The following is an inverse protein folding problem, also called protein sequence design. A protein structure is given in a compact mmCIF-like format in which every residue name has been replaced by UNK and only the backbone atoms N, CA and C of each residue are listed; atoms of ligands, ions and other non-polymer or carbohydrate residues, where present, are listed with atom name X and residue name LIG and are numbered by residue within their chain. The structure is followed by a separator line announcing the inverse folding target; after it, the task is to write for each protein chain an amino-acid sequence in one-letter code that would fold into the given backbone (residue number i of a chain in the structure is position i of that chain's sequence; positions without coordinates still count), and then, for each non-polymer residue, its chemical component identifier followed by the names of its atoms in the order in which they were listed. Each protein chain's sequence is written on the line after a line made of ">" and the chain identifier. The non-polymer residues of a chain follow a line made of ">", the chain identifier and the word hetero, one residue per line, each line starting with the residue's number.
data_IF_051411465414
#
_entry.id   IF_051411465414
#
_cell.length_a   1.000
_cell.length_b   1.000
_cell.length_c   1.000
_cell.angle_alpha   90.00
_cell.angle_beta   90.00
_cell.angle_gamma   90.00
#
_symmetry.space_group_name_H-M   'P 1'
#
loop_
_entity.id
_entity.type
_entity.pdbx_description
1 polymer ?
#
# COMPACT_ATOMS: atom_id res chain seq x y z
N UNK A 1 -23.44 12.23 3.97
CA UNK A 1 -24.01 10.96 3.46
C UNK A 1 -22.59 10.73 2.11
N UNK A 2 -22.53 9.68 1.77
CA UNK A 2 -20.96 9.55 1.22
C UNK A 2 -21.32 9.86 -0.26
N UNK A 3 -19.87 11.09 -0.78
CA UNK A 3 -19.72 10.93 -1.27
C UNK A 3 -20.38 10.42 -3.43
N UNK A 4 -19.78 9.46 -3.57
CA UNK A 4 -19.71 8.46 -4.01
C UNK A 4 -21.01 7.04 -4.01
N UNK A 5 -21.72 7.26 -3.07
CA UNK A 5 -23.22 6.11 -2.16
C UNK A 5 -23.76 6.66 -3.66
N UNK A 6 -24.12 5.12 -4.79
CA UNK A 6 -25.17 5.11 -5.39
C UNK A 6 -26.42 4.30 -4.93
N UNK A 7 -27.87 4.62 -4.56
CA UNK A 7 -28.60 4.36 -4.15
C UNK A 7 -29.33 2.89 -4.06
N UNK A 8 -29.03 2.09 -5.42
CA UNK A 8 -29.60 0.90 -5.58
C UNK A 8 -28.71 0.28 -6.51
N UNK A 9 -28.83 -1.00 -6.22
CA UNK A 9 -27.87 -2.55 -6.72
C UNK A 9 -28.00 -2.39 -8.71
N UNK A 10 -28.67 -2.30 -8.70
CA UNK A 10 -29.46 -1.78 -10.29
C UNK A 10 -28.49 -1.23 -10.92
N UNK A 11 -28.80 0.03 -10.85
CA UNK A 11 -28.41 1.29 -11.01
C UNK A 11 -26.71 0.78 -11.04
N UNK A 12 -25.92 0.84 -9.85
CA UNK A 12 -25.00 0.21 -9.79
C UNK A 12 -24.20 -0.44 -10.67
N UNK A 13 -25.56 -1.92 -10.27
CA UNK A 13 -24.79 -2.81 -11.69
C UNK A 13 -24.62 -1.92 -13.15
N UNK A 14 -25.63 -1.18 -13.60
CA UNK A 14 -25.87 -0.74 -14.99
C UNK A 14 -23.96 -0.14 -15.13
N UNK A 15 -24.00 0.73 -14.33
CA UNK A 15 -22.61 1.79 -13.90
C UNK A 15 -21.56 0.72 -14.26
N UNK A 16 -21.24 0.12 -13.25
CA UNK A 16 -20.04 -0.82 -13.32
C UNK A 16 -19.97 -1.93 -14.57
N UNK A 17 -20.87 -2.59 -15.57
CA UNK A 17 -20.95 -3.23 -16.67
C UNK A 17 -20.41 -2.53 -17.48
N UNK A 18 -20.77 -0.82 -17.93
CA UNK A 18 -20.38 -0.07 -19.12
C UNK A 18 -19.17 0.73 -18.54
N UNK A 19 -18.71 0.71 -17.40
CA UNK A 19 -17.17 1.48 -17.00
C UNK A 19 -16.17 0.29 -17.39
N UNK A 20 -16.16 -1.48 -16.88
CA UNK A 20 -15.74 -2.66 -17.20
C UNK A 20 -15.50 -2.49 -18.78
N UNK A 21 -16.87 -2.74 -19.45
CA UNK A 21 -16.50 -2.76 -21.10
C UNK A 21 -15.96 -1.75 -21.49
N UNK A 22 -16.10 -0.09 -20.95
CA UNK A 22 -15.33 0.70 -21.64
C UNK A 22 -13.70 0.84 -21.27
N UNK A 23 -13.93 0.43 -20.49
CA UNK A 23 -12.20 0.39 -19.60
C UNK A 23 -11.40 -0.55 -19.95
N UNK A 24 -12.13 -1.63 -20.16
CA UNK A 24 -12.02 -3.24 -20.35
C UNK A 24 -11.15 -3.80 -19.23
N UNK A 25 -11.89 -3.93 -18.01
CA UNK A 25 -11.34 -4.30 -16.89
C UNK A 25 -12.47 -5.37 -16.55
N UNK A 26 -12.12 -6.23 -15.55
CA UNK A 26 -13.51 -7.01 -15.17
C UNK A 26 -14.27 -6.43 -14.26
N UNK A 27 -15.55 -6.83 -14.21
CA UNK A 27 -16.81 -5.90 -13.39
C UNK A 27 -16.84 -5.50 -12.33
N UNK A 28 -16.01 -6.94 -11.63
CA UNK A 28 -15.87 -7.13 -9.92
C UNK A 28 -14.68 -6.58 -9.21
N UNK A 29 -14.02 -5.79 -10.54
CA UNK A 29 -12.69 -5.01 -9.87
C UNK A 29 -13.31 -3.42 -9.84
N UNK A 30 -13.97 -3.21 -10.64
CA UNK A 30 -14.78 -1.88 -10.85
C UNK A 30 -15.45 -1.79 -10.18
N UNK A 31 -16.20 -3.22 -9.40
CA UNK A 31 -17.10 -3.08 -8.38
C UNK A 31 -16.10 -3.04 -6.78
N UNK A 32 -15.26 -3.23 -6.78
CA UNK A 32 -14.23 -3.61 -5.62
C UNK A 32 -13.37 -2.47 -5.23
N UNK A 33 -13.63 -1.27 -6.58
CA UNK A 33 -12.62 -0.05 -6.80
C UNK A 33 -13.67 0.74 -6.42
N UNK A 34 -15.15 0.78 -6.65
CA UNK A 34 -15.63 1.66 -6.22
C UNK A 34 -16.30 1.44 -4.57
N UNK A 35 -16.36 0.37 -4.37
CA UNK A 35 -16.39 0.28 -2.41
C UNK A 35 -15.03 0.51 -1.51
N UNK A 36 -14.07 0.39 -2.36
CA UNK A 36 -12.76 1.02 -1.82
C UNK A 36 -12.78 2.29 -1.69
N UNK A 37 -13.05 3.32 -2.55
CA UNK A 37 -13.17 4.68 -2.98
C UNK A 37 -14.50 5.12 -1.82
N UNK A 38 -15.51 3.96 -1.65
CA UNK A 38 -16.66 4.75 -1.21
C UNK A 38 -15.81 4.62 0.86
N UNK A 39 -15.26 3.72 1.11
CA UNK A 39 -14.23 3.32 2.49
C UNK A 39 -13.66 4.31 2.73
N UNK A 40 -12.59 5.02 1.48
CA UNK A 40 -11.86 5.41 1.65
C UNK A 40 -12.27 7.31 1.32
N UNK A 41 -13.59 7.50 1.13
CA UNK A 41 -14.13 8.34 0.96
C UNK A 41 -14.50 8.76 2.92
N UNK A 42 -15.06 7.81 3.33
CA UNK A 42 -15.80 7.94 4.72
C UNK A 42 -14.39 8.06 5.70
N UNK A 43 -13.45 7.22 6.23
CA UNK A 43 -12.32 7.24 6.78
C UNK A 43 -11.72 9.08 6.44
N UNK A 44 -11.28 9.27 5.64
CA UNK A 44 -10.72 10.91 5.31
C UNK A 44 -11.84 11.59 5.60
N UNK A 45 -13.18 11.89 5.44
CA UNK A 45 -14.11 12.80 5.86
C UNK A 45 -15.33 12.84 6.76
N UNK A 46 -15.67 11.72 7.25
CA UNK A 46 -16.82 11.37 8.11
C UNK A 46 -16.00 10.43 9.44
N UNK A 47 -15.16 9.87 9.44
CA UNK A 47 -14.58 9.47 10.30
C UNK A 47 -14.63 10.41 11.88
N UNK A 48 -14.66 10.07 12.66
CA UNK A 48 -14.36 10.98 13.80
C UNK A 48 -12.26 10.67 14.07
N UNK A 49 -12.31 9.91 13.54
CA UNK A 49 -10.76 9.48 13.25
C UNK A 49 -9.76 10.22 12.37
N UNK A 50 -10.76 10.82 11.29
CA UNK A 50 -10.05 11.33 9.87
C UNK A 50 -8.81 12.06 9.72
N UNK A 51 -8.81 12.61 11.03
CA UNK A 51 -7.21 13.18 10.41
C UNK A 51 -5.91 12.27 11.46
N UNK A 52 -6.23 11.02 11.89
CA UNK A 52 -5.57 10.00 12.80
C UNK A 52 -4.87 9.37 11.52
N UNK A 53 -5.11 8.72 10.46
CA UNK A 53 -4.90 8.41 9.27
C UNK A 53 -3.98 8.77 8.13
N UNK A 54 -2.70 8.24 7.63
CA UNK A 54 -2.36 8.11 6.50
C UNK A 54 -2.48 7.12 5.77
N UNK A 55 -2.88 7.30 4.59
CA UNK A 55 -3.08 6.14 3.19
C UNK A 55 -1.63 5.87 2.65
N UNK A 56 -1.08 4.30 2.44
CA UNK A 56 -0.05 4.59 1.65
C UNK A 56 -0.46 2.61 0.66
N UNK A 57 0.81 2.27 -0.01
CA UNK A 57 1.05 1.03 -0.26
C UNK A 57 0.78 1.12 -1.70
N UNK A 58 0.61 -0.21 -2.13
CA UNK A 58 -0.18 -0.45 -3.86
C UNK A 58 -1.31 0.45 -3.95
N UNK A 59 -2.18 0.54 -2.49
CA UNK A 59 -3.20 1.29 -3.06
C UNK A 59 -3.61 1.97 -3.83
N UNK A 60 -2.84 2.90 -2.92
CA UNK A 60 -2.28 4.85 -2.79
C UNK A 60 -1.61 5.12 -4.72
N UNK A 61 -0.71 4.05 -4.76
CA UNK A 61 -0.04 4.56 -5.90
C UNK A 61 -1.19 4.42 -7.22
N UNK A 62 -2.18 3.33 -7.12
CA UNK A 62 -3.06 3.45 -8.06
C UNK A 62 -4.21 4.39 -7.76
N UNK A 63 -4.81 4.76 -7.15
CA UNK A 63 -5.70 5.27 -6.83
C UNK A 63 -5.36 7.29 -6.94
N UNK A 64 -4.32 7.12 -5.88
CA UNK A 64 -4.22 8.74 -5.97
C UNK A 64 -3.46 9.18 -7.15
N UNK A 65 -2.67 8.10 -7.36
CA UNK A 65 -1.40 8.73 -8.27
C UNK A 65 -1.51 8.00 -9.87
N UNK A 66 -2.30 6.80 -10.17
CA UNK A 66 -2.33 6.59 -11.27
C UNK A 66 -1.07 5.82 -11.97
N UNK A 67 0.15 5.40 -10.89
CA UNK A 67 1.25 5.33 -11.42
C UNK A 67 1.17 2.83 -11.70
N UNK A 68 0.06 2.65 -11.18
CA UNK A 68 0.35 0.98 -11.64
C UNK A 68 -1.02 0.68 -12.10
N UNK A 69 -1.10 -0.29 -12.94
CA UNK A 69 -2.24 -1.01 -13.66
C UNK A 69 -2.32 -2.35 -13.58
N UNK A 70 -2.14 -2.42 -12.02
CA UNK A 70 -2.62 -3.95 -11.49
C UNK A 70 -3.73 -3.90 -10.13
N UNK A 71 -4.59 -4.84 -10.09
CA UNK A 71 -5.20 -4.34 -8.68
C UNK A 71 -4.86 -4.68 -7.55
N UNK A 72 -5.11 -3.71 -6.46
CA UNK A 72 -4.72 -3.48 -5.38
C UNK A 72 -5.60 -2.95 -4.43
N UNK A 73 -6.57 -4.20 -4.06
CA UNK A 73 -7.62 -4.54 -3.66
C UNK A 73 -7.72 -4.22 -1.50
N UNK A 74 -6.49 -3.74 -0.94
CA UNK A 74 -6.33 -3.94 0.42
C UNK A 74 -6.10 -1.82 0.52
N UNK A 75 -6.42 -1.78 1.85
CA UNK A 75 -6.73 -0.41 2.02
C UNK A 75 -5.61 -0.39 3.35
N UNK A 76 -4.36 0.62 3.34
CA UNK A 76 -3.01 -0.16 3.89
C UNK A 76 -2.94 1.92 4.68
N UNK A 77 -3.11 1.33 5.57
CA UNK A 77 -3.33 2.79 6.44
C UNK A 77 -1.88 2.75 7.92
N UNK A 78 -1.81 3.97 7.75
CA UNK A 78 -0.97 4.30 9.06
C UNK A 78 -1.77 5.24 10.13
N UNK A 79 -2.14 4.72 11.53
CA UNK A 79 -2.21 5.31 12.59
C UNK A 79 -1.63 5.92 13.04
N UNK A 80 -1.80 7.51 13.33
CA UNK A 80 -1.22 8.29 14.14
C UNK A 80 -0.82 7.92 15.58
N UNK A 81 0.66 7.85 15.79
CA UNK A 81 0.74 7.39 17.17
C UNK A 81 0.12 7.76 18.39
N UNK A 82 0.35 9.61 18.22
CA UNK A 82 -0.37 10.71 19.23
C UNK A 82 -1.78 10.31 20.17
N UNK A 83 -2.71 9.38 19.11
CA UNK A 83 -3.78 9.01 19.75
C UNK A 83 -3.73 8.23 21.04
N UNK A 84 -2.39 7.64 21.00
CA UNK A 84 -1.79 6.87 22.14
C UNK A 84 -0.84 7.88 23.37
N UNK A 85 -0.77 8.90 23.42
CA UNK A 85 -0.26 10.35 23.77
C UNK A 85 1.50 9.77 23.78
N UNK A 86 1.53 9.23 22.66
CA UNK A 86 3.09 9.61 22.62
C UNK A 86 3.88 10.75 21.52
N UNK A 87 4.58 11.28 21.78
CA UNK A 87 5.35 12.70 21.00
C UNK A 87 5.81 12.33 19.29
N UNK A 88 5.50 13.20 19.26
CA UNK A 88 5.55 13.45 17.54
C UNK A 88 7.43 13.00 17.19
N UNK A 89 8.34 13.11 18.51
CA UNK A 89 9.62 12.74 18.12
C UNK A 89 10.39 11.55 18.55
N UNK A 90 8.87 10.96 19.41
CA UNK A 90 8.69 8.95 19.65
C UNK A 90 9.49 8.54 18.53
N UNK A 91 9.87 8.84 17.43
CA UNK A 91 10.33 8.01 16.28
C UNK A 91 11.91 8.25 16.37
N UNK A 92 12.50 9.04 17.10
CA UNK A 92 13.81 9.57 17.12
C UNK A 92 14.36 9.02 18.34
N UNK A 93 13.53 8.85 19.80
CA UNK A 93 14.44 8.51 20.76
C UNK A 93 15.02 6.61 20.77
N UNK A 94 16.32 7.10 20.95
CA UNK A 94 17.51 5.83 20.69
C UNK A 94 17.07 4.89 21.98
N UNK A 95 17.10 3.53 21.47
CA UNK A 95 16.54 2.59 22.18
C UNK A 95 17.09 1.33 22.03
N UNK A 96 17.49 0.61 22.87
CA UNK A 96 18.17 -0.76 22.36
C UNK A 96 17.56 -1.40 21.57
N UNK A 97 17.92 -2.46 21.33
CA UNK A 97 16.72 -3.53 20.18
C UNK A 97 15.86 -4.08 21.23
N UNK A 98 16.07 -4.45 22.23
CA UNK A 98 15.17 -5.25 23.27
C UNK A 98 14.56 -3.81 23.65
N UNK A 99 14.44 -2.94 24.42
CA UNK A 99 13.17 -1.76 24.34
C UNK A 99 12.87 -0.90 22.95
N UNK A 100 13.42 -1.07 22.12
CA UNK A 100 12.58 -1.42 20.63
C UNK A 100 11.87 -2.37 20.22
N UNK A 101 12.05 -3.54 20.27
CA UNK A 101 10.86 -4.05 20.30
C UNK A 101 9.71 -4.40 21.44
N UNK A 102 10.02 -4.45 22.53
CA UNK A 102 9.66 -3.91 23.59
C UNK A 102 7.94 -3.05 23.40
N UNK A 103 8.66 -1.82 23.14
CA UNK A 103 7.89 -0.26 22.25
C UNK A 103 7.42 -0.59 21.26
N UNK A 104 7.78 -1.48 20.16
CA UNK A 104 7.17 -1.87 18.78
C UNK A 104 5.77 -2.69 19.35
N UNK A 105 5.87 -3.55 20.51
CA UNK A 105 4.81 -4.82 21.18
C UNK A 105 3.68 -4.22 21.87
N UNK A 106 4.24 -2.85 22.70
CA UNK A 106 3.30 -2.28 23.50
C UNK A 106 2.26 -1.27 22.53
N UNK A 107 2.81 -1.04 21.51
CA UNK A 107 2.27 0.24 20.77
C UNK A 107 1.11 -0.73 19.63
N UNK A 108 1.95 -1.68 19.59
CA UNK A 108 0.82 -2.93 18.45
C UNK A 108 -0.62 -3.01 18.83
N UNK A 109 0.15 -3.59 20.91
CA UNK A 109 -1.05 -3.97 21.48
C UNK A 109 -2.36 -3.20 21.77
N UNK A 110 -1.82 -1.54 21.95
CA UNK A 110 -2.98 -0.33 21.99
C UNK A 110 -3.29 -0.42 20.55
N UNK A 111 -2.72 -0.36 19.60
CA UNK A 111 -3.87 -0.50 17.92
C UNK A 111 -4.66 -1.42 18.23
N UNK A 112 -4.23 -2.62 18.52
CA UNK A 112 -5.30 -4.03 18.29
C UNK A 112 -7.01 -3.06 19.16
N UNK A 113 -6.30 -3.09 20.58
CA UNK A 113 -7.24 -2.65 21.31
C UNK A 113 -8.46 -1.44 20.62
N UNK A 114 -7.58 -0.26 20.27
CA UNK A 114 -7.96 0.46 19.41
C UNK A 114 -9.32 0.15 18.03
N UNK A 115 -8.31 -0.75 17.45
CA UNK A 115 -9.59 -1.24 16.28
C UNK A 115 -10.56 -1.66 16.65
N UNK A 116 -10.33 -2.44 17.65
CA UNK A 116 -11.40 -3.79 18.26
C UNK A 116 -12.83 -2.81 19.21
N UNK A 117 -11.95 -1.74 19.92
CA UNK A 117 -12.89 -0.89 21.01
C UNK A 117 -13.39 -0.01 20.37
N UNK A 118 -12.60 1.10 19.78
CA UNK A 118 -13.64 2.25 18.80
C UNK A 118 -13.57 2.29 17.56
N UNK A 119 -12.57 1.86 16.45
CA UNK A 119 -13.04 1.79 15.10
C UNK A 119 -13.76 0.72 14.74
N UNK A 120 -14.04 -0.60 14.57
CA UNK A 120 -14.77 -1.43 14.95
C UNK A 120 -16.11 -1.07 15.08
N UNK A 121 -16.54 -0.49 16.01
CA UNK A 121 -17.70 -0.17 16.50
C UNK A 121 -18.05 1.18 15.78
N UNK A 122 -17.04 1.97 15.67
CA UNK A 122 -18.10 3.38 14.42
C UNK A 122 -17.91 2.89 13.26
N UNK A 123 -17.46 2.05 12.45
CA UNK A 123 -17.65 1.62 10.99
C UNK A 123 -18.84 0.78 11.40
N UNK A 124 -19.05 -0.68 12.16
CA UNK A 124 -20.18 -1.04 12.21
C UNK A 124 -21.66 -0.16 12.34
N UNK A 125 -21.60 1.07 13.29
CA UNK A 125 -22.32 1.78 13.47
C UNK A 125 -23.30 2.38 12.57
N UNK A 126 -21.40 3.42 11.62
CA UNK A 126 -22.28 4.31 11.05
C UNK A 126 -22.27 3.59 9.51
N UNK A 127 -21.77 2.44 9.10
CA UNK A 127 -21.93 1.95 7.59
C UNK A 127 -23.20 0.91 7.57
N UNK A 128 -23.52 0.63 8.66
CA UNK A 128 -24.38 -0.59 8.59
C UNK A 128 -25.62 -0.59 7.98
N UNK A 129 -26.36 1.11 7.65
CA UNK A 129 -27.16 1.59 6.42
C UNK A 129 -27.02 0.92 4.72
N UNK A 130 -25.45 0.90 4.98
CA UNK A 130 -24.80 0.67 3.58
C UNK A 130 -24.73 -1.18 3.06
N UNK A 131 -25.13 -1.72 3.93
CA UNK A 131 -25.01 -3.17 4.29
C UNK A 131 -23.46 -3.75 4.00
N UNK A 132 -22.49 -2.77 5.26
CA UNK A 132 -21.44 -2.82 5.11
C UNK A 132 -21.36 -4.15 6.59
N UNK A 133 -20.33 -5.36 6.63
CA UNK A 133 -19.83 -5.82 7.90
C UNK A 133 -18.66 -5.22 7.82
N UNK A 134 -18.27 -5.28 9.10
CA UNK A 134 -16.77 -5.33 9.56
C UNK A 134 -16.44 -6.05 10.61
N UNK A 135 -15.37 -6.80 10.69
CA UNK A 135 -14.59 -7.61 11.45
C UNK A 135 -13.17 -7.92 11.76
N UNK A 136 -12.74 -7.99 12.90
CA UNK A 136 -10.65 -8.29 12.86
C UNK A 136 -10.90 -9.53 12.15
N UNK A 137 -9.87 -9.34 11.44
CA UNK A 137 -8.99 -10.28 10.67
C UNK A 137 -8.47 -11.44 12.13
N UNK A 138 -8.56 -12.48 11.96
CA UNK A 138 -8.63 -13.52 13.33
C UNK A 138 -7.33 -14.04 13.01
N UNK A 139 -6.28 -13.56 11.58
CA UNK A 139 -4.49 -13.45 11.34
C UNK A 139 -4.31 -12.75 11.00
N UNK A 140 -4.52 -11.65 11.53
CA UNK A 140 -4.37 -10.36 11.73
C UNK A 140 -4.71 -9.45 12.55
N UNK A 141 -4.86 -9.25 13.80
CA UNK A 141 -5.21 -8.41 14.70
C UNK A 141 -5.01 -6.97 14.48
N UNK A 142 -4.16 -6.13 13.93
CA UNK A 142 -4.05 -5.18 13.11
C UNK A 142 -5.25 -4.83 11.55
N UNK A 143 -5.92 -5.76 11.41
CA UNK A 143 -6.81 -5.66 10.51
C UNK A 143 -8.14 -5.68 10.42
N UNK A 144 -8.77 -5.12 9.59
CA UNK A 144 -10.10 -5.05 9.67
C UNK A 144 -10.60 -5.10 8.51
N UNK A 145 -11.50 -6.74 8.42
CA UNK A 145 -12.26 -7.10 6.98
C UNK A 145 -13.32 -6.47 7.05
N UNK A 146 -14.14 -5.82 5.77
CA UNK A 146 -14.96 -5.59 5.59
C UNK A 146 -15.90 -6.38 4.24
N UNK A 147 -16.86 -6.70 4.87
CA UNK A 147 -17.76 -7.75 3.74
C UNK A 147 -18.24 -6.53 3.24
N UNK A 148 -18.70 -6.68 1.60
CA UNK A 148 -19.60 -5.56 0.57
C UNK A 148 -20.90 -6.31 0.06
N UNK A 149 -21.18 -5.88 -0.13
CA UNK A 149 -22.65 -6.11 -1.74
C UNK A 149 -21.83 -6.21 -2.81
N UNK A 150 -21.88 -8.02 -3.09
CA UNK A 150 -21.80 -8.43 -4.32
C UNK A 150 -22.65 -8.39 -5.30
N UNK A 151 -22.28 -7.65 -6.43
CA UNK A 151 -23.77 -7.69 -7.59
C UNK A 151 -22.80 -8.52 -8.31
N UNK A 152 -21.26 -8.79 -8.31
CA UNK A 152 -20.49 -9.43 -9.37
C UNK A 152 -19.62 -10.61 -8.77
N UNK A 153 -19.35 -11.48 -9.20
CA UNK A 153 -18.47 -13.07 -8.80
C UNK A 153 -17.03 -13.13 -9.27
N UNK A 154 -15.87 -13.26 -8.57
CA UNK A 154 -14.67 -13.84 -8.79
C UNK A 154 -13.77 -14.64 -8.48
N UNK A 155 -13.03 -15.28 -8.50
CA UNK A 155 -12.43 -16.46 -8.20
C UNK A 155 -11.14 -16.10 -7.80
N UNK A 156 -10.43 -14.89 -8.35
CA UNK A 156 -9.21 -14.54 -8.21
C UNK A 156 -8.91 -13.46 -6.84
N UNK A 157 -10.38 -12.38 -6.91
CA UNK A 157 -10.19 -11.16 -6.20
C UNK A 157 -10.84 -11.83 -4.80
N UNK A 158 -9.96 -11.56 -3.90
CA UNK A 158 -10.57 -11.56 -2.44
C UNK A 158 -11.92 -10.94 -2.59
N UNK A 159 -12.71 -11.76 -1.35
CA UNK A 159 -14.23 -11.58 -1.92
C UNK A 159 -14.31 -10.22 -0.76
N UNK A 160 -13.01 -9.97 0.20
CA UNK A 160 -13.37 -8.96 1.35
C UNK A 160 -12.27 -7.78 1.03
N UNK A 161 -12.79 -6.52 1.36
CA UNK A 161 -11.47 -5.00 1.43
C UNK A 161 -10.82 -5.30 2.84
N UNK A 162 -9.86 -5.54 2.57
CA UNK A 162 -8.35 -5.66 4.26
C UNK A 162 -8.74 -4.09 4.73
N UNK A 163 -8.59 -3.72 5.70
CA UNK A 163 -7.64 -2.58 5.72
C UNK A 163 -6.87 -2.66 7.29
N UNK A 164 -5.60 -2.83 6.54
CA UNK A 164 -4.37 -2.57 7.30
C UNK A 164 -3.91 -1.73 8.00
N UNK A 165 -4.12 -1.48 9.21
CA UNK A 165 -3.95 -0.20 10.08
C UNK A 165 -2.48 -0.68 10.95
N UNK A 166 -1.70 0.06 10.74
CA UNK A 166 -0.39 -0.06 11.64
C UNK A 166 -0.05 1.58 12.55
N UNK A 167 0.45 1.73 12.95
CA UNK A 167 1.44 2.78 13.84
C UNK A 167 2.94 3.05 13.31
N UNK A 168 3.53 1.45 13.26
CA UNK A 168 4.69 1.24 12.78
C UNK A 168 5.45 2.05 11.82
N UNK A 169 4.88 3.34 10.75
CA UNK A 169 4.79 3.84 9.95
C UNK A 169 5.29 5.42 9.65
N UNK A 170 6.06 5.49 8.76
CA UNK A 170 6.55 7.43 8.88
C UNK A 170 5.39 7.80 8.08
N UNK A 171 4.62 9.06 8.65
CA UNK A 171 3.82 10.09 8.15
C UNK A 171 4.42 10.59 6.74
N UNK A 172 5.52 10.91 6.84
CA UNK A 172 6.13 11.46 5.83
C UNK A 172 7.43 11.63 5.33
N UNK A 173 7.70 11.68 3.80
CA UNK A 173 6.18 12.96 3.25
C UNK A 173 5.00 12.33 2.79
N UNK A 174 4.30 13.04 3.02
CA UNK A 174 2.96 12.60 2.42
C UNK A 174 1.75 13.72 2.10
N UNK A 175 1.10 13.75 1.11
CA UNK A 175 0.29 14.84 0.41
C UNK A 175 -1.16 15.06 0.48
N UNK A 176 -1.58 15.53 0.38
CA UNK A 176 -3.55 15.50 0.64
C UNK A 176 -3.65 15.22 -1.27
N UNK A 177 -4.35 14.19 -1.81
CA UNK A 177 -4.51 14.10 -3.08
C UNK A 177 -6.63 13.76 -3.13
N UNK A 178 -6.66 14.31 -4.31
CA UNK A 178 -7.89 14.20 -4.56
C UNK A 178 -8.36 12.88 -4.97
N UNK A 179 -9.22 12.23 -5.07
CA UNK A 179 -9.30 10.66 -5.61
C UNK A 179 -11.10 10.72 -6.28
N UNK A 180 -11.27 9.91 -7.12
CA UNK A 180 -12.70 9.75 -7.65
C UNK A 180 -12.85 8.18 -7.68
N UNK A 181 -13.60 7.62 -7.46
CA UNK A 181 -14.05 5.54 -8.22
C UNK A 181 -13.71 5.66 -9.83
N UNK A 182 -13.53 4.73 -10.08
CA UNK A 182 -12.66 4.13 -11.64
C UNK A 182 -14.55 4.90 -12.56
N UNK A 183 -15.53 4.11 -11.67
CA UNK A 183 -16.73 4.53 -12.55
C UNK A 183 -16.55 5.61 -13.05
N UNK A 184 -15.90 7.12 -11.89
CA UNK A 184 -16.39 8.62 -12.32
C UNK A 184 -15.28 8.71 -14.20
N UNK A 185 -14.65 8.11 -14.47
CA UNK A 185 -13.81 7.92 -15.76
C UNK A 185 -14.94 7.86 -17.25
N UNK A 186 -15.90 7.17 -16.59
CA UNK A 186 -16.96 7.14 -17.61
C UNK A 186 -18.23 7.92 -17.48
N UNK A 187 -18.67 8.32 -16.23
CA UNK A 187 -19.65 8.61 -15.77
C UNK A 187 -19.23 10.21 -14.67
N UNK A 188 -18.58 11.31 -15.24
CA UNK A 188 -18.00 12.21 -14.54
C UNK A 188 -19.55 12.95 -14.15
N UNK A 189 -20.20 13.05 -14.56
CA UNK A 189 -21.60 13.70 -14.05
C UNK A 189 -22.34 12.97 -13.14
N UNK A 190 -22.20 12.33 -12.47
CA UNK A 190 -22.68 11.43 -11.57
C UNK A 190 -21.93 11.55 -10.42
N UNK A 191 -20.61 11.26 -10.93
CA UNK A 191 -19.42 11.46 -9.93
C UNK A 191 -19.17 12.50 -10.04
N UNK A 192 -19.82 13.73 -9.95
CA UNK A 192 -19.17 15.20 -9.58
C UNK A 192 -18.05 15.54 -8.37
N UNK A 193 -18.20 15.08 -6.92
CA UNK A 193 -17.42 15.33 -6.28
C UNK A 193 -16.39 14.59 -5.87
N UNK A 194 -15.12 14.99 -5.39
CA UNK A 194 -14.19 13.91 -4.64
C UNK A 194 -13.85 13.53 -3.56
N UNK A 195 -13.01 12.68 -3.24
CA UNK A 195 -12.28 12.83 -1.81
C UNK A 195 -10.79 13.41 -1.64
N UNK A 196 -10.64 14.35 -0.80
CA UNK A 196 -9.55 14.41 -0.11
C UNK A 196 -8.69 13.27 0.27
N UNK A 197 -7.69 12.82 0.26
CA UNK A 197 -7.19 11.96 0.81
C UNK A 197 -5.43 12.04 1.78
N UNK A 198 -5.56 11.79 2.49
CA UNK A 198 -3.90 12.62 2.97
C UNK A 198 -3.15 10.97 2.61
N UNK A 199 -1.65 11.22 1.89
CA UNK A 199 -1.51 10.13 1.27
C UNK A 199 0.16 9.94 1.23
N UNK A 200 1.04 8.49 1.91
CA UNK A 200 2.72 8.85 1.21
C UNK A 200 2.94 9.19 -0.01
N UNK A 201 3.67 9.96 0.01
CA UNK A 201 4.25 10.77 -1.48
C UNK A 201 4.81 9.24 -2.11
N UNK A 202 4.74 9.45 -3.36
CA UNK A 202 5.22 8.81 -4.21
C UNK A 202 6.55 8.17 -4.23
N UNK A 203 7.52 9.11 -3.85
CA UNK A 203 9.02 8.88 -3.63
C UNK A 203 9.10 7.99 -2.53
N UNK A 204 8.66 8.37 -1.13
CA UNK A 204 8.90 7.92 0.04
C UNK A 204 8.32 6.12 -0.06
N UNK A 205 7.41 5.77 -0.89
CA UNK A 205 6.78 4.31 -1.54
C UNK A 205 8.21 4.01 -2.60
N UNK A 206 8.47 4.40 -3.30
CA UNK A 206 9.88 4.64 -4.17
C UNK A 206 10.78 3.70 -3.37
N UNK A 207 11.18 4.33 -2.24
CA UNK A 207 12.39 3.92 -1.15
C UNK A 207 12.06 2.59 -0.62
N UNK A 208 10.62 2.79 0.05
CA UNK A 208 9.92 2.28 0.47
C UNK A 208 10.09 0.60 -0.25
N UNK A 209 9.70 0.71 -1.67
CA UNK A 209 9.91 -0.57 -2.10
C UNK A 209 11.01 -1.13 -2.66
N UNK A 210 11.65 -0.25 -2.95
CA UNK A 210 13.46 -0.36 -3.13
C UNK A 210 13.83 -1.42 -1.96
N UNK A 211 13.46 -0.84 -0.35
CA UNK A 211 14.22 -1.49 0.78
C UNK A 211 13.87 -2.94 0.65
N UNK A 212 12.58 -2.66 0.55
CA UNK A 212 11.78 -4.19 -0.19
C UNK A 212 12.49 -5.59 -1.04
N UNK A 213 13.19 -4.77 -1.63
CA UNK A 213 13.30 -5.96 -2.82
C UNK A 213 15.29 -6.36 -2.19
N UNK A 214 15.67 -5.12 -1.63
CA UNK A 214 17.43 -5.41 -1.05
C UNK A 214 16.73 -6.35 0.10
N UNK A 215 15.95 -6.13 0.99
CA UNK A 215 15.62 -7.48 1.89
C UNK A 215 15.43 -8.27 1.01
N UNK A 216 14.80 -8.83 -0.10
CA UNK A 216 14.59 -10.03 -0.87
C UNK A 216 15.88 -10.59 -1.02
N UNK A 217 16.92 -9.92 -1.53
CA UNK A 217 18.13 -10.15 -1.91
C UNK A 217 18.69 -10.40 -1.04
N UNK A 218 18.84 -9.86 0.11
CA UNK A 218 19.76 -10.99 1.65
C UNK A 218 19.03 -11.70 2.13
N UNK A 219 17.99 -12.26 1.82
CA UNK A 219 17.46 -13.46 2.37
C UNK A 219 18.13 -14.82 1.63
N UNK A 220 18.33 -15.74 2.61
CA UNK A 220 18.81 -17.13 2.36
C UNK A 220 18.00 -18.05 1.28
N UNK A 221 18.41 -18.82 0.75
CA UNK A 221 17.94 -19.85 -0.22
C UNK A 221 16.94 -20.76 0.52
N UNK A 222 17.16 -21.13 1.97
CA UNK A 222 16.50 -21.93 2.52
C UNK A 222 15.16 -21.13 2.76
N UNK A 223 15.01 -19.78 2.91
CA UNK A 223 13.75 -19.07 2.98
C UNK A 223 13.05 -18.93 1.88
N UNK A 224 11.83 -19.45 1.63
CA UNK A 224 11.14 -19.20 -0.15
C UNK A 224 10.74 -17.68 0.26
N UNK A 225 10.71 -17.43 -1.06
CA UNK A 225 10.03 -15.96 -1.24
C UNK A 225 8.42 -16.24 -0.76
N UNK A 226 7.92 -15.12 -0.33
CA UNK A 226 6.05 -15.15 -0.08
C UNK A 226 5.72 -14.79 -1.16
N UNK A 227 4.07 -15.49 -1.28
CA UNK A 227 3.45 -15.16 -2.45
C UNK A 227 3.17 -13.52 -2.82
N UNK A 228 3.09 -13.63 -3.97
CA UNK A 228 2.59 -12.03 -4.46
C UNK A 228 3.22 -11.43 -4.49
N UNK A 229 5.16 -11.28 -4.16
CA UNK A 229 5.66 -10.53 -3.79
C UNK A 229 6.71 -9.80 -5.07
N UNK A 230 6.23 -10.72 -6.39
CA UNK A 230 6.70 -10.31 -7.25
C UNK A 230 6.05 -8.83 -7.89
N UNK A 231 4.96 -8.51 -7.56
CA UNK A 231 4.20 -6.79 -7.43
C UNK A 231 5.00 -5.59 -6.94
N UNK A 232 6.06 -6.27 -5.97
CA UNK A 232 6.68 -4.86 -5.80
C UNK A 232 8.05 -5.10 -6.34
N UNK A 233 8.31 -5.70 -7.29
CA UNK A 233 9.44 -5.41 -8.57
C UNK A 233 8.44 -4.25 -9.43
N UNK A 234 7.11 -5.23 -9.85
CA UNK A 234 6.06 -4.11 -10.60
C UNK A 234 5.98 -2.85 -10.64
N UNK A 235 5.66 -2.45 -9.10
CA UNK A 235 5.34 -1.31 -8.13
C UNK A 235 6.89 -0.36 -8.74
N UNK A 236 7.71 -0.63 -8.22
CA UNK A 236 9.47 -0.23 -8.33
C UNK A 236 9.41 0.48 -9.91
N UNK A 237 9.28 -0.59 -11.08
CA UNK A 237 9.49 -0.57 -12.57
C UNK A 237 8.32 0.69 -12.29
N UNK A 238 7.14 0.65 -12.34
CA UNK A 238 5.94 1.57 -12.71
C UNK A 238 6.70 3.13 -12.13
N UNK A 239 7.10 2.94 -11.06
CA UNK A 239 7.57 4.06 -10.45
C UNK A 239 9.05 4.68 -10.73
N UNK A 240 9.93 3.90 -11.43
CA UNK A 240 11.32 4.34 -12.16
C UNK A 240 10.17 5.03 -13.15
N UNK A 241 9.05 4.81 -13.99
CA UNK A 241 9.15 4.87 -15.37
C UNK A 241 8.00 6.32 -15.36
N UNK A 242 7.94 6.26 -13.92
CA UNK A 242 7.13 7.50 -13.51
C UNK A 242 8.12 9.08 -13.37
N UNK A 243 7.07 10.08 -13.70
CA UNK A 243 7.84 11.65 -12.95
C UNK A 243 8.52 11.40 -11.63
N UNK A 244 7.97 10.98 -10.95
CA UNK A 244 8.47 10.65 -9.65
C UNK A 244 9.88 10.14 -9.56
N UNK A 245 10.37 9.13 -10.50
CA UNK A 245 12.22 8.60 -10.53
C UNK A 245 13.02 10.09 -10.13
N UNK A 246 12.70 10.67 -10.73
CA UNK A 246 13.63 11.85 -10.72
C UNK A 246 14.15 12.26 -9.07
N UNK A 247 12.35 12.58 -8.54
CA UNK A 247 12.74 13.50 -7.40
C UNK A 247 13.11 12.53 -6.42
N UNK A 248 12.83 11.35 -6.62
CA UNK A 248 13.36 10.37 -5.79
C UNK A 248 14.31 10.34 -5.38
N UNK A 249 15.90 10.09 -6.60
CA UNK A 249 16.89 10.12 -6.96
C UNK A 249 17.79 11.21 -6.34
N UNK A 250 16.91 12.36 -6.60
CA UNK A 250 17.69 14.10 -6.24
C UNK A 250 17.23 13.83 -4.61
N UNK A 251 16.36 13.57 -3.98
CA UNK A 251 16.87 13.23 -2.27
C UNK A 251 16.75 11.80 -1.75
N UNK A 252 18.25 11.76 -2.08
CA UNK A 252 19.17 10.43 -1.51
C UNK A 252 19.04 10.27 -0.01
N UNK A 253 18.33 11.48 1.19
CA UNK A 253 18.84 11.45 2.22
C UNK A 253 17.30 11.05 2.83
N UNK A 254 16.37 10.98 2.11
CA UNK A 254 14.90 10.37 1.90
C UNK A 254 15.25 8.70 2.18
N UNK A 255 16.07 8.12 1.87
CA UNK A 255 15.92 6.78 1.12
C UNK A 255 16.85 6.47 2.77
N UNK A 256 18.22 7.05 3.14
CA UNK A 256 18.79 6.52 4.34
C UNK A 256 17.57 6.99 5.66
N UNK A 257 16.58 7.83 5.23
CA UNK A 257 15.94 8.18 6.70
C UNK A 257 15.19 6.70 6.46
N UNK A 258 14.47 6.50 5.50
CA UNK A 258 13.69 5.01 4.78
C UNK A 258 14.36 4.08 5.62
N UNK A 259 15.57 3.85 5.21
CA UNK A 259 16.64 2.58 5.88
C UNK A 259 16.66 2.73 7.29
N UNK A 260 17.23 4.03 7.87
CA UNK A 260 17.30 3.94 9.47
C UNK A 260 15.80 3.74 10.00
N UNK A 261 15.15 3.73 9.49
CA UNK A 261 13.90 3.91 10.00
C UNK A 261 12.97 2.37 9.95
N UNK A 262 13.14 1.50 8.73
CA UNK A 262 12.92 0.19 8.51
C UNK A 262 14.66 -0.44 9.75
N UNK A 263 15.56 -0.18 9.89
CA UNK A 263 16.64 -1.15 10.80
C UNK A 263 16.05 -1.10 12.35
N UNK A 264 15.27 0.32 12.62
CA UNK A 264 14.86 0.52 13.95
C UNK A 264 13.61 -0.26 14.56
N UNK A 265 12.51 -0.24 13.30
CA UNK A 265 11.11 -0.74 13.76
C UNK A 265 11.18 -2.03 13.08
N UNK A 266 11.49 -2.37 11.81
CA UNK A 266 11.29 -3.59 11.66
C UNK A 266 13.33 -4.52 11.26
N UNK A 267 13.76 -4.72 12.41
CA UNK A 267 14.84 -5.00 12.70
C UNK A 267 14.88 -6.54 11.82
N UNK A 268 15.42 -7.08 10.62
CA UNK A 268 15.64 -8.24 10.46
C UNK A 268 17.67 -8.37 10.17
N UNK A 269 18.10 -9.09 11.06
CA UNK A 269 19.46 -9.53 10.19
C UNK A 269 19.83 -10.26 9.03
N UNK A 270 18.34 -10.30 8.19
CA UNK A 270 18.84 -11.33 6.61
C UNK A 270 18.41 -10.05 6.00
N UNK A 271 17.80 -8.49 6.65
CA UNK A 271 17.51 -7.01 5.57
C UNK A 271 18.71 -6.95 5.14
N UNK A 272 19.92 -6.84 6.02
CA UNK A 272 21.16 -6.38 5.76
C UNK A 272 21.23 -4.62 5.15
N UNK A 273 20.39 -3.51 6.21
CA UNK A 273 20.40 -2.63 5.89
C UNK A 273 22.05 -1.63 6.21
N UNK A 274 22.59 -2.66 6.94
CA UNK A 274 23.67 -1.85 7.14
C UNK A 274 24.76 -1.76 6.04
N UNK A 275 24.57 -2.71 4.94
CA UNK A 275 24.66 -2.87 3.93
C UNK A 275 24.67 -1.21 2.96
N UNK A 276 23.62 -1.23 2.85
CA UNK A 276 23.01 0.25 2.20
C UNK A 276 23.35 1.53 2.89
N UNK A 277 23.52 1.54 4.19
CA UNK A 277 23.92 2.97 5.61
C UNK A 277 25.66 3.28 5.46
N UNK A 278 26.72 2.11 5.30
CA UNK A 278 27.33 1.75 5.68
C UNK A 278 28.55 1.79 4.67
N UNK A 279 27.79 0.09 3.63
CA UNK A 279 28.66 0.21 2.58
C UNK A 279 28.20 0.63 1.29
N UNK A 280 27.41 1.52 1.52
CA UNK A 280 26.65 2.80 0.24
C UNK A 280 26.33 1.34 -1.12
N UNK A 281 25.61 0.39 -0.53
CA UNK A 281 25.28 -0.75 -0.99
C UNK A 281 24.00 -0.94 -1.06
N UNK A 282 23.06 -0.77 -2.36
CA UNK A 282 21.80 -1.46 -2.34
C UNK A 282 21.95 -2.60 -3.38
N UNK A 283 21.06 -3.54 -3.38
CA UNK A 283 20.41 -4.56 -4.45
C UNK A 283 19.22 -4.48 -4.65
N UNK A 284 18.93 -4.74 -5.94
CA UNK A 284 17.43 -4.91 -6.41
C UNK A 284 16.98 -6.44 -7.43
N UNK A 285 18.24 -6.55 -7.74
CA UNK A 285 18.70 -8.17 -8.64
C UNK A 285 18.96 -8.76 -7.19
N UNK A 286 17.66 -10.08 -7.18
CA UNK A 286 18.51 -10.87 -6.03
C UNK A 286 19.37 -12.46 -6.94
N UNK A 287 19.77 -13.63 -6.65
CA UNK A 287 20.68 -14.41 -7.21
C UNK A 287 19.72 -15.37 -7.97
N UNK A 288 20.07 -16.05 -8.77
CA UNK A 288 19.44 -16.69 -9.39
C UNK A 288 18.41 -18.35 -9.12
N UNK A 289 19.24 -18.30 -7.88
CA UNK A 289 17.82 -19.16 -7.58
C UNK A 289 16.62 -18.58 -6.84
N UNK A 290 16.66 -17.14 -6.47
CA UNK A 290 15.78 -16.33 -6.11
C UNK A 290 14.83 -15.47 -7.53
N UNK A 291 15.29 -15.40 -8.60
CA UNK A 291 15.45 -14.85 -9.80
C UNK A 291 13.79 -15.90 -10.12
N UNK A 292 14.60 -17.38 -9.94
CA UNK A 292 12.94 -18.32 -10.71
C UNK A 292 11.71 -18.22 -9.70
N UNK A 293 12.13 -17.87 -8.49
CA UNK A 293 11.14 -18.17 -7.46
C UNK A 293 10.04 -16.63 -7.69
N UNK A 294 10.82 -15.52 -8.07
CA UNK A 294 10.21 -14.38 -8.72
C UNK A 294 9.03 -14.05 -9.82
N UNK A 295 9.97 -15.09 -10.76
CA UNK A 295 9.70 -15.43 -12.05
C UNK A 295 8.15 -16.33 -12.23
N UNK A 296 7.94 -17.06 -11.09
CA UNK A 296 6.82 -17.74 -10.80
C UNK A 296 5.76 -17.42 -10.57
N UNK A 297 6.13 -16.78 -9.32
CA UNK A 297 4.80 -15.78 -8.96
C UNK A 297 4.53 -14.40 -9.92
N UNK A 298 5.53 -13.99 -10.42
CA UNK A 298 4.63 -12.95 -11.58
C UNK A 298 3.76 -13.53 -13.00
N UNK A 299 4.21 -14.93 -13.07
CA UNK A 299 3.30 -15.30 -13.74
C UNK A 299 1.71 -15.76 -13.06
N UNK A 300 2.24 -16.51 -11.75
CA UNK A 300 0.76 -16.68 -10.90
C UNK A 300 0.10 -15.09 -10.52
N UNK A 301 0.41 -14.09 -11.19
CA UNK A 301 0.32 -13.06 -10.40
C UNK A 301 -0.88 -12.22 -12.03
N UNK A 302 -0.36 -12.97 -13.05
CA UNK A 302 -1.08 -12.46 -14.72
C UNK A 302 -2.16 -12.17 -14.23
N UNK A 303 -3.61 -12.65 -13.71
CA UNK A 303 -4.45 -12.23 -13.17
C UNK A 303 -4.61 -11.12 -12.69
N UNK A 304 -4.12 -10.47 -11.85
CA UNK A 304 -3.79 -8.97 -11.04
C UNK A 304 -3.79 -8.34 -11.72
N UNK A 305 -3.22 -7.84 -13.30
CA UNK A 305 -2.93 -6.91 -14.34
C UNK A 305 -4.05 -6.51 -15.51
N UNK A 306 -4.44 -5.51 -15.66
CA UNK A 306 -5.69 -4.75 -16.11
C UNK A 306 -5.15 -3.88 -17.42
N UNK A 307 -4.17 -3.70 -17.71
CA UNK A 307 -3.35 -2.47 -18.58
C UNK A 307 -2.03 -3.05 -19.50
N UNK A 308 -0.91 -2.45 -19.95
CA UNK A 308 0.22 -3.15 -20.08
C UNK A 308 0.65 -3.47 -18.92
N UNK A 309 1.26 -5.05 -19.54
CA UNK A 309 2.18 -5.69 -18.58
C UNK A 309 3.50 -6.15 -19.37
N UNK A 310 4.41 -5.45 -18.35
CA UNK A 310 5.83 -5.61 -18.75
C UNK A 310 6.16 -7.02 -19.05
N UNK A 311 6.84 -7.34 -19.94
CA UNK A 311 8.11 -9.20 -19.40
C UNK A 311 8.61 -8.88 -17.86
N UNK A 312 8.69 -10.21 -17.51
CA UNK A 312 9.79 -10.19 -16.19
C UNK A 312 11.33 -9.50 -16.34
N UNK A 313 11.82 -9.72 -17.33
CA UNK A 313 12.86 -9.51 -18.07
C UNK A 313 13.01 -8.00 -17.98
N UNK A 314 12.23 -7.82 -18.61
CA UNK A 314 12.07 -6.33 -19.08
C UNK A 314 12.04 -5.38 -17.68
N UNK A 315 11.11 -5.69 -16.62
CA UNK A 315 11.40 -5.24 -15.37
C UNK A 315 12.57 -5.36 -14.72
N UNK A 316 13.53 -6.66 -14.82
CA UNK A 316 14.97 -6.68 -14.44
C UNK A 316 16.03 -6.25 -14.78
N UNK A 317 15.76 -5.54 -16.05
CA UNK A 317 17.25 -4.72 -16.87
C UNK A 317 16.78 -3.11 -16.34
N UNK A 318 15.44 -3.37 -16.13
CA UNK A 318 15.36 -1.85 -15.64
C UNK A 318 15.71 -1.32 -14.21
N UNK A 319 15.11 -2.21 -13.38
CA UNK A 319 15.81 -2.29 -11.66
C UNK A 319 17.53 -2.53 -11.78
N UNK A 320 17.83 -3.01 -13.07
CA UNK A 320 19.31 -3.40 -13.06
C UNK A 320 19.81 -1.97 -13.23
N UNK A 321 19.69 -1.21 -13.97
CA UNK A 321 20.11 0.33 -14.16
C UNK A 321 19.50 1.30 -13.02
N UNK A 322 18.58 0.95 -12.25
CA UNK A 322 18.17 1.78 -11.06
C UNK A 322 18.83 1.46 -10.15
N UNK A 323 19.93 0.38 -9.86
CA UNK A 323 20.26 -0.29 -8.93
C UNK A 323 21.94 0.18 -9.16
N UNK A 324 22.41 0.56 -10.10
CA UNK A 324 23.60 1.12 -10.32
C UNK A 324 23.11 2.86 -10.14
N UNK A 325 22.43 3.41 -10.81
CA UNK A 325 21.53 5.20 -10.54
C UNK A 325 21.79 5.45 -8.97
N UNK A 326 20.94 4.38 -7.87
CA UNK A 326 20.95 4.75 -6.72
C UNK A 326 22.30 4.58 -5.89
N UNK A 327 23.05 3.37 -6.18
CA UNK A 327 24.99 3.09 -5.86
C UNK A 327 25.49 4.00 -6.17
N UNK A 328 25.40 5.04 -7.09
CA UNK A 328 26.13 6.18 -7.81
C UNK A 328 25.97 7.15 -6.47
N UNK A 329 24.89 7.42 -6.74
CA UNK A 329 24.22 8.42 -5.57
C UNK A 329 24.79 8.40 -4.66
N UNK A 330 24.42 7.29 -3.92
CA UNK A 330 24.78 7.07 -2.58
C UNK A 330 26.58 6.75 -1.95
N UNK A 331 27.40 6.66 -3.35
CA UNK A 331 28.64 6.71 -2.78
C UNK A 331 29.11 8.16 -3.21
N UNK A 332 28.34 9.59 -3.58
CA UNK A 332 28.33 10.79 -4.05
C UNK A 332 27.96 11.71 -3.12
N UNK A 333 27.09 11.09 -2.42
CA UNK A 333 26.47 11.84 -1.07
C UNK A 333 27.19 11.52 -0.05
#
# INVERSE_FOLDING_TARGET
>A
MNKFYVKTNSELRALIIRTANTKRIPNAVVEKDYWVSFLLDYIFSESKWSNSFTFKGGTSLSKCFNLIERFSEDIDLILDWKLFGYESNELYIERTKKGQSKFNNELNEKVVVFLKDELLKELNEKLKEYNLEFWIDPEDPNSILCDYPKIFQSDYLSKKIKLEIGCLGKWTPAEDVEIKPLISNVFPDVFKQSSTIRTISPERTFWEKTLILHSVCNKSEEKPLNTRYARHYYDLYCLYNSIYKKKALDDINLLLDATQFKKKFYWSKSANYDDVLENKNLKLIPDDFRIEQVKKDYVDMKNMFYGHIPSIEQIFETLKKLEVEINDKLKTN
#
